data_IF_196608088689
#
_entry.id   IF_196608088689
#
_cell.length_a   1.000
_cell.length_b   1.000
_cell.length_c   1.000
_cell.angle_alpha   90.00
_cell.angle_beta   90.00
_cell.angle_gamma   90.00
#
_symmetry.space_group_name_H-M   'P 1'
#
loop_
_entity.id
_entity.type
_entity.pdbx_description
1 polymer ?
#
# COMPACT_ATOMS: atom_id res chain seq x y z
N UNK A 1 -18.45 -13.03 -11.24
CA UNK A 1 -18.04 -12.04 -11.93
C UNK A 1 -17.20 -13.14 -13.12
N UNK A 2 -17.34 -13.28 -14.21
CA UNK A 2 -16.59 -14.36 -15.16
C UNK A 2 -15.43 -13.73 -16.18
N UNK A 3 -14.36 -13.41 -14.95
CA UNK A 3 -13.13 -12.66 -15.53
C UNK A 3 -12.41 -13.34 -15.51
N UNK A 4 -11.53 -13.29 -16.86
CA UNK A 4 -10.33 -14.44 -17.19
C UNK A 4 -8.85 -14.23 -16.22
N UNK A 5 -8.71 -14.85 -14.99
CA UNK A 5 -7.52 -14.43 -13.99
C UNK A 5 -6.60 -15.65 -14.87
N UNK A 6 -5.51 -15.30 -15.09
CA UNK A 6 -4.65 -15.90 -15.71
C UNK A 6 -4.07 -15.64 -14.75
N UNK A 7 -2.67 -16.83 -14.71
CA UNK A 7 -1.86 -17.58 -13.34
C UNK A 7 -0.70 -16.89 -13.77
N UNK A 8 0.11 -16.41 -13.28
CA UNK A 8 1.35 -16.26 -13.93
C UNK A 8 2.35 -16.87 -13.01
N UNK A 9 2.76 -17.92 -12.55
CA UNK A 9 3.65 -18.40 -11.70
C UNK A 9 5.10 -18.04 -11.98
N UNK A 10 5.47 -17.85 -10.69
CA UNK A 10 6.68 -17.68 -10.69
C UNK A 10 7.52 -19.08 -9.53
N UNK A 11 6.59 -20.07 -9.44
CA UNK A 11 7.36 -21.28 -9.18
C UNK A 11 8.43 -21.69 -9.97
N UNK A 12 8.41 -21.54 -11.36
CA UNK A 12 9.98 -21.95 -11.88
C UNK A 12 10.86 -21.20 -12.03
N UNK A 13 10.72 -20.03 -11.50
CA UNK A 13 11.94 -19.38 -10.71
C UNK A 13 12.70 -19.86 -9.71
N UNK A 14 11.73 -20.43 -8.42
CA UNK A 14 12.89 -20.69 -7.17
C UNK A 14 13.59 -22.53 -7.50
N UNK A 15 12.85 -22.92 -8.54
CA UNK A 15 13.32 -24.51 -8.47
C UNK A 15 14.44 -25.03 -9.46
N UNK A 16 14.68 -24.06 -10.40
CA UNK A 16 15.84 -24.01 -11.45
C UNK A 16 16.65 -23.07 -11.59
N UNK A 17 16.40 -21.69 -11.44
CA UNK A 17 17.72 -20.48 -11.33
C UNK A 17 17.38 -20.18 -12.88
N UNK A 18 16.48 -20.61 -13.55
CA UNK A 18 15.73 -20.53 -15.44
C UNK A 18 14.64 -20.23 -15.44
N UNK A 19 14.63 -19.36 -15.96
CA UNK A 19 13.30 -18.62 -16.33
C UNK A 19 13.15 -18.66 -17.56
N UNK A 20 12.07 -19.27 -18.16
CA UNK A 20 11.76 -19.84 -19.44
C UNK A 20 10.52 -18.51 -19.68
N UNK A 21 10.61 -17.64 -19.31
CA UNK A 21 9.40 -16.45 -19.54
C UNK A 21 10.61 -15.08 -19.44
N UNK A 22 10.37 -14.40 -19.87
CA UNK A 22 11.13 -12.70 -19.74
C UNK A 22 10.60 -11.81 -18.93
N UNK A 23 10.75 -12.88 -17.81
CA UNK A 23 10.53 -12.28 -16.14
C UNK A 23 12.38 -11.96 -15.65
N UNK A 24 12.98 -10.46 -15.73
CA UNK A 24 13.67 -9.83 -15.17
C UNK A 24 13.63 -10.22 -13.14
N UNK A 25 14.64 -10.41 -12.77
CA UNK A 25 14.55 -9.95 -11.55
C UNK A 25 14.64 -8.28 -11.13
N UNK A 26 13.26 -7.83 -10.68
CA UNK A 26 13.93 -6.56 -10.55
C UNK A 26 14.53 -6.07 -8.89
N UNK A 27 15.35 -5.27 -8.55
CA UNK A 27 16.22 -4.77 -7.65
C UNK A 27 15.37 -4.63 -6.48
N UNK A 28 15.97 -4.94 -5.14
CA UNK A 28 14.98 -5.29 -3.84
C UNK A 28 15.26 -5.69 -3.31
N UNK A 29 14.85 -6.21 -1.68
CA UNK A 29 14.92 -7.16 -0.94
C UNK A 29 14.20 -8.06 -0.35
N UNK A 30 14.13 -8.60 1.10
CA UNK A 30 12.68 -9.28 1.67
C UNK A 30 11.80 -7.62 1.42
N UNK A 31 10.58 -7.76 2.10
CA UNK A 31 9.97 -6.99 3.01
C UNK A 31 9.96 -5.96 1.99
N UNK A 32 9.68 -5.78 0.54
CA UNK A 32 9.73 -4.59 -0.41
C UNK A 32 8.76 -4.19 -1.25
N UNK A 33 8.47 -2.54 -0.65
CA UNK A 33 7.56 -1.81 -1.41
C UNK A 33 8.07 -1.72 -2.99
N UNK A 34 7.08 -1.36 -3.86
CA UNK A 34 8.22 -1.01 -4.83
C UNK A 34 7.85 0.40 -5.32
N UNK A 35 8.09 1.35 -5.67
CA UNK A 35 7.45 2.38 -6.50
C UNK A 35 8.29 2.87 -8.08
N UNK A 36 7.74 2.39 -9.11
CA UNK A 36 8.35 2.31 -10.19
C UNK A 36 7.92 3.86 -10.89
N UNK A 37 9.02 5.27 -11.41
CA UNK A 37 8.47 6.30 -11.66
C UNK A 37 7.78 5.89 -13.19
N UNK A 38 6.46 6.25 -12.93
CA UNK A 38 5.99 6.35 -14.30
C UNK A 38 6.20 6.98 -15.70
N UNK A 39 7.40 7.90 -15.50
CA UNK A 39 8.01 8.52 -16.75
C UNK A 39 9.42 7.90 -17.29
N UNK A 40 9.83 7.05 -16.47
CA UNK A 40 10.97 6.28 -16.59
C UNK A 40 11.12 4.97 -15.68
N UNK A 41 10.63 3.57 -16.83
CA UNK A 41 10.25 2.40 -16.41
C UNK A 41 11.67 1.55 -15.41
N UNK A 42 12.85 2.50 -16.01
CA UNK A 42 13.94 2.19 -15.64
C UNK A 42 14.35 2.49 -14.33
N UNK A 43 13.71 3.63 -13.39
CA UNK A 43 13.97 3.91 -12.25
C UNK A 43 12.82 3.50 -11.31
N UNK A 44 13.59 2.29 -10.40
CA UNK A 44 12.70 1.75 -9.50
C UNK A 44 13.18 2.30 -8.26
N UNK A 45 12.41 2.99 -7.10
CA UNK A 45 12.35 2.93 -5.40
C UNK A 45 12.36 1.51 -5.21
N UNK A 46 12.99 1.03 -4.36
CA UNK A 46 12.94 -0.33 -3.37
C UNK A 46 12.68 -0.49 -2.15
N UNK A 47 12.15 -0.07 -1.12
CA UNK A 47 12.39 -0.11 0.32
C UNK A 47 12.34 -1.80 0.25
N UNK A 48 13.26 -1.83 1.76
CA UNK A 48 13.70 -3.99 2.45
C UNK A 48 13.37 -3.42 4.01
N UNK A 49 13.31 -4.71 4.21
CA UNK A 49 12.99 -4.88 6.28
C UNK A 49 13.52 -3.45 6.38
N UNK A 50 13.33 -2.99 7.57
CA UNK A 50 13.38 -1.95 8.51
C UNK A 50 13.13 -0.47 8.05
N UNK A 51 12.35 -0.18 7.00
CA UNK A 51 12.27 0.84 6.01
C UNK A 51 13.71 1.62 5.27
N UNK A 52 14.73 0.35 4.90
CA UNK A 52 15.65 0.64 3.93
C UNK A 52 15.24 1.05 2.59
N UNK A 53 15.84 2.07 1.82
CA UNK A 53 15.26 2.38 0.80
C UNK A 53 16.43 2.64 -0.40
N UNK A 54 16.05 1.90 -1.80
CA UNK A 54 17.20 2.18 -2.61
C UNK A 54 16.53 2.88 -3.76
N UNK A 55 17.33 3.46 -4.50
CA UNK A 55 17.01 4.01 -5.86
C UNK A 55 17.38 3.38 -6.88
N UNK A 56 17.36 2.70 -8.00
CA UNK A 56 18.00 1.70 -8.68
C UNK A 56 17.54 2.04 -9.97
N UNK A 57 18.47 2.10 -10.80
CA UNK A 57 18.69 2.36 -12.26
C UNK A 57 19.06 1.12 -13.27
N UNK A 58 18.16 0.62 -14.30
CA UNK A 58 18.70 -0.13 -15.53
C UNK A 58 19.45 0.52 -16.65
N UNK A 59 20.73 0.87 -16.89
CA UNK A 59 21.61 0.96 -17.74
C UNK A 59 21.92 -0.06 -18.30
N UNK A 60 22.27 -0.34 -20.02
CA UNK A 60 22.69 -1.48 -20.76
C UNK A 60 22.45 -3.02 -19.68
N UNK A 61 21.49 -2.92 -19.58
CA UNK A 61 20.60 -3.90 -19.18
C UNK A 61 21.12 -4.75 -17.64
N UNK A 62 21.83 -4.02 -16.99
CA UNK A 62 22.43 -4.15 -15.80
C UNK A 62 21.58 -2.82 -14.65
N UNK A 63 21.17 -3.61 -13.83
CA UNK A 63 20.77 -2.52 -11.98
C UNK A 63 22.01 -2.31 -11.53
N UNK A 64 21.96 -0.73 -11.57
CA UNK A 64 22.74 -0.04 -10.11
C UNK A 64 21.83 0.58 -9.40
N UNK A 65 22.16 0.26 -8.06
CA UNK A 65 21.44 0.45 -6.71
C UNK A 65 22.01 1.53 -5.78
N UNK A 66 21.99 2.84 -5.20
CA UNK A 66 22.10 3.33 -4.36
C UNK A 66 21.22 3.45 -3.26
N UNK A 67 21.75 3.71 -2.04
CA UNK A 67 21.05 3.67 -0.85
C UNK A 67 20.63 5.05 -0.67
N UNK A 68 19.44 5.44 -0.32
CA UNK A 68 18.91 6.43 -0.24
C UNK A 68 18.24 6.67 0.56
N UNK A 69 18.22 6.13 2.15
CA UNK A 69 17.83 6.11 3.43
C UNK A 69 17.36 7.59 3.46
N UNK A 70 16.75 8.52 4.03
CA UNK A 70 16.45 9.73 4.82
C UNK A 70 17.37 9.17 6.40
N UNK A 71 18.14 10.07 6.40
CA UNK A 71 19.23 10.21 7.73
C UNK A 71 18.59 11.32 8.97
N UNK A 72 18.50 11.12 10.15
CA UNK A 72 18.00 11.89 11.53
C UNK A 72 19.15 12.68 11.65
N UNK A 73 18.42 13.81 12.27
CA UNK A 73 19.89 14.59 13.02
C UNK A 73 20.23 14.34 13.96
N UNK A 74 21.86 14.80 14.56
CA UNK A 74 22.02 14.89 15.60
C UNK A 74 21.27 14.75 17.14
N UNK A 75 21.25 13.66 17.80
CA UNK A 75 20.17 13.85 18.89
C UNK A 75 18.54 13.23 18.45
N UNK A 76 18.29 13.56 17.59
CA UNK A 76 16.69 12.27 16.89
C UNK A 76 16.79 10.77 17.35
N UNK A 77 15.88 10.65 17.94
CA UNK A 77 15.57 9.13 18.31
C UNK A 77 16.00 8.41 16.75
N UNK A 78 16.83 7.06 16.90
CA UNK A 78 16.78 6.53 15.76
C UNK A 78 15.40 6.01 15.21
N UNK A 79 15.65 5.67 13.93
CA UNK A 79 14.71 5.77 12.87
C UNK A 79 13.89 4.03 13.16
N UNK A 80 13.06 3.99 12.87
CA UNK A 80 11.79 2.93 13.22
C UNK A 80 11.56 2.58 11.78
N UNK A 81 11.46 1.57 11.04
CA UNK A 81 10.74 1.01 9.51
C UNK A 81 10.05 -0.44 10.04
N UNK A 82 9.04 -0.40 9.75
CA UNK A 82 8.65 -1.79 9.51
C UNK A 82 9.02 -2.63 8.24
N UNK A 83 8.79 -3.57 8.97
CA UNK A 83 9.23 -4.63 7.77
C UNK A 83 8.94 -4.12 6.47
N UNK A 84 8.00 -4.03 6.00
CA UNK A 84 7.20 -3.00 4.92
C UNK A 84 6.94 -2.01 5.26
N UNK A 85 8.34 -1.24 5.14
CA UNK A 85 8.00 0.40 5.24
C UNK A 85 7.35 1.06 4.34
N UNK A 86 6.09 1.97 4.10
CA UNK A 86 5.95 2.36 2.79
C UNK A 86 6.37 3.55 2.06
N UNK A 87 6.39 3.60 0.91
CA UNK A 87 7.59 4.60 0.09
C UNK A 87 6.22 4.54 -1.14
N UNK A 88 5.75 5.70 -1.66
CA UNK A 88 4.81 5.96 -2.69
C UNK A 88 5.86 7.51 -3.42
N UNK A 89 5.60 7.57 -4.92
CA UNK A 89 5.84 8.39 -5.66
C UNK A 89 4.36 9.34 -5.37
N UNK A 90 4.86 10.47 -5.25
CA UNK A 90 3.64 11.56 -6.14
C UNK A 90 2.82 11.42 -7.21
N UNK A 91 1.84 11.52 -7.26
CA UNK A 91 1.00 11.53 -8.43
C UNK A 91 0.81 12.75 -9.31
N UNK A 92 1.87 14.08 -8.68
CA UNK A 92 1.59 15.04 -9.15
C UNK A 92 2.61 15.55 -9.76
N UNK A 93 3.69 14.60 -9.23
CA UNK A 93 5.70 14.41 -9.69
C UNK A 93 6.28 13.60 -9.18
N UNK A 94 6.49 12.51 -10.30
CA UNK A 94 7.35 11.39 -9.73
C UNK A 94 8.64 12.17 -8.99
N UNK A 95 9.15 12.88 -9.14
CA UNK A 95 10.56 13.81 -8.47
C UNK A 95 10.09 13.45 -7.19
N UNK A 96 9.09 13.50 -6.51
CA UNK A 96 8.73 13.49 -5.00
C UNK A 96 8.01 12.21 -4.58
N UNK A 97 9.04 12.11 -3.77
CA UNK A 97 9.00 10.82 -3.31
C UNK A 97 8.58 10.95 -1.44
N UNK A 98 7.69 10.00 -1.26
CA UNK A 98 7.29 10.14 0.12
C UNK A 98 7.68 8.74 1.27
N UNK A 99 8.72 8.25 2.17
CA UNK A 99 9.12 7.59 2.89
C UNK A 99 8.61 7.31 4.27
N UNK A 100 7.65 5.95 4.55
CA UNK A 100 7.38 6.26 6.27
C UNK A 100 8.07 5.06 6.83
N UNK A 101 8.64 5.55 8.11
CA UNK A 101 8.91 5.52 9.49
C UNK A 101 8.09 5.32 10.47
N UNK A 102 8.41 5.68 11.74
CA UNK A 102 7.48 6.38 12.54
C UNK A 102 7.57 7.91 12.15
N UNK A 103 8.18 8.13 11.22
CA UNK A 103 7.89 10.04 10.61
C UNK A 103 7.80 9.65 9.25
N UNK A 104 6.74 10.82 8.85
CA UNK A 104 7.04 10.65 6.89
C UNK A 104 7.94 11.74 6.46
N UNK A 105 8.96 10.95 5.70
CA UNK A 105 9.99 11.85 5.18
C UNK A 105 9.61 12.23 3.47
N UNK A 106 9.82 13.69 3.22
CA UNK A 106 9.87 14.14 1.60
C UNK A 106 11.28 14.07 0.80
N UNK A 107 11.06 13.46 -0.51
CA UNK A 107 12.43 14.12 -1.27
C UNK A 107 11.67 14.94 -2.25
N UNK A 108 12.23 15.98 -2.95
CA UNK A 108 11.72 16.68 -3.73
C UNK A 108 12.55 16.16 -5.79
N UNK A 109 13.56 15.61 -5.07
CA UNK A 109 14.83 15.53 -5.91
C UNK A 109 15.03 13.63 -6.58
N UNK A 110 14.45 12.99 -6.07
CA UNK A 110 14.33 11.74 -6.22
C UNK A 110 15.37 10.66 -5.11
N UNK A 111 15.08 11.44 -4.40
CA UNK A 111 15.92 10.12 -3.33
C UNK A 111 17.21 10.99 -2.70
N UNK A 112 17.96 12.34 -3.40
CA UNK A 112 18.64 13.04 -2.72
C UNK A 112 19.44 13.63 -1.80
N UNK A 113 17.75 14.81 -1.34
CA UNK A 113 17.97 15.31 -0.03
C UNK A 113 16.63 14.62 0.22
N UNK A 114 16.17 15.06 1.81
CA UNK A 114 15.08 14.08 2.50
C UNK A 114 15.08 15.50 3.40
N UNK A 115 13.29 15.68 3.78
CA UNK A 115 12.87 16.97 4.84
C UNK A 115 11.69 15.47 5.55
N UNK A 116 12.15 15.77 6.80
CA UNK A 116 10.83 15.44 7.69
C UNK A 116 9.77 15.93 7.62
N UNK A 117 9.35 15.85 7.31
CA UNK A 117 7.39 16.32 7.55
C UNK A 117 6.49 16.20 8.18
N UNK A 118 6.68 15.45 9.47
CA UNK A 118 5.93 15.13 10.02
C UNK A 118 6.20 14.48 11.73
N UNK A 119 5.87 15.09 12.88
CA UNK A 119 6.55 14.42 14.27
C UNK A 119 6.27 12.93 14.44
N UNK A 120 6.49 12.34 15.37
CA UNK A 120 6.05 10.66 15.65
C UNK A 120 4.66 10.52 15.48
N UNK A 121 4.07 9.81 14.50
CA UNK A 121 2.87 9.59 14.48
C UNK A 121 1.65 8.73 14.96
N UNK A 122 2.72 7.88 15.46
CA UNK A 122 2.66 6.43 16.10
C UNK A 122 2.29 6.92 17.74
N UNK A 123 1.63 5.96 18.48
CA UNK A 123 1.61 5.83 19.93
C UNK A 123 3.16 5.66 20.63
N UNK A 124 4.08 5.27 19.95
CA UNK A 124 5.32 4.99 20.46
C UNK A 124 6.04 4.88 22.02
N UNK A 125 5.10 3.55 22.40
CA UNK A 125 5.01 3.05 23.42
C UNK A 125 6.36 2.26 23.56
N UNK A 126 7.39 2.43 24.58
CA UNK A 126 8.48 2.12 24.91
C UNK A 126 8.19 0.95 25.05
N UNK A 127 6.98 0.07 26.37
CA UNK A 127 7.21 -1.11 26.30
C UNK A 127 6.87 -2.33 25.50
N UNK A 128 6.70 -1.91 24.03
CA UNK A 128 5.82 -2.75 23.10
C UNK A 128 6.84 -2.13 21.89
N UNK A 129 7.73 -1.57 21.61
CA UNK A 129 8.47 -1.15 20.30
C UNK A 129 8.84 -2.23 19.88
N UNK A 130 9.98 -2.95 20.66
CA UNK A 130 10.31 -4.08 19.98
C UNK A 130 12.16 -3.77 19.91
N UNK A 131 12.97 -4.63 19.99
CA UNK A 131 14.62 -4.42 19.86
C UNK A 131 14.95 -5.32 18.48
N UNK A 132 16.01 -4.32 17.83
CA UNK A 132 16.68 -5.19 16.38
C UNK A 132 17.85 -5.41 17.22
N UNK A 133 18.46 -6.58 16.66
CA UNK A 133 17.53 -7.38 15.62
C UNK A 133 16.74 -8.45 15.79
N UNK A 134 16.38 -8.69 16.63
CA UNK A 134 15.30 -9.79 17.05
C UNK A 134 14.22 -10.06 17.25
N UNK A 135 13.51 -8.31 16.97
CA UNK A 135 12.15 -8.08 16.94
C UNK A 135 11.44 -7.49 15.86
N UNK A 136 10.67 -7.61 14.85
CA UNK A 136 9.92 -6.52 13.84
C UNK A 136 10.23 -5.05 14.42
N UNK A 137 10.56 -3.51 14.29
CA UNK A 137 9.89 -2.52 15.08
C UNK A 137 8.72 -2.32 15.17
N UNK A 138 7.91 -2.18 16.26
CA UNK A 138 6.63 -1.81 16.13
C UNK A 138 6.50 -0.18 16.50
N UNK A 139 5.06 0.47 16.29
CA UNK A 139 5.05 1.76 16.22
C UNK A 139 5.51 2.35 14.91
N UNK A 140 5.56 2.09 13.76
CA UNK A 140 5.79 2.25 12.54
C UNK A 140 4.78 2.39 11.64
N UNK A 141 4.99 3.17 10.72
CA UNK A 141 4.09 3.69 9.56
C UNK A 141 4.38 2.49 8.73
N UNK A 142 2.92 2.01 7.91
CA UNK A 142 2.84 0.95 7.42
C UNK A 142 1.52 1.12 5.96
N UNK A 143 1.51 2.45 5.99
CA UNK A 143 0.09 3.16 5.08
C UNK A 143 0.70 4.36 4.48
N UNK A 144 0.49 4.68 3.09
CA UNK A 144 0.89 6.34 2.84
C UNK A 144 -0.03 6.48 1.62
N UNK A 145 -0.83 7.52 1.80
CA UNK A 145 -1.35 7.81 0.55
C UNK A 145 -1.60 9.47 -0.19
N UNK A 146 -0.76 9.78 -0.83
CA UNK A 146 -1.13 11.00 -1.05
C UNK A 146 -2.38 11.25 -2.01
N UNK A 147 -3.38 12.12 -2.53
CA UNK A 147 -4.82 12.66 -2.94
C UNK A 147 -4.00 13.15 -4.09
N UNK A 148 -4.40 12.12 -5.60
CA UNK A 148 -4.25 12.24 -6.71
C UNK A 148 -4.75 13.32 -7.41
N UNK A 149 -5.72 13.98 -6.65
CA UNK A 149 -6.60 15.12 -6.88
C UNK A 149 -5.98 16.77 -5.76
N UNK A 150 -5.21 16.90 -5.10
CA UNK A 150 -5.05 17.81 -4.66
C UNK A 150 -3.74 17.37 -4.09
N UNK A 151 -2.32 18.06 -4.14
CA UNK A 151 -0.94 17.96 -4.02
C UNK A 151 -0.80 18.39 -2.46
N UNK A 152 0.02 17.75 -1.80
CA UNK A 152 0.47 17.75 -0.04
C UNK A 152 -1.18 17.31 0.71
N UNK A 153 -2.38 16.96 -0.16
CA UNK A 153 -3.20 16.23 0.95
C UNK A 153 -2.87 14.75 0.92
N UNK A 154 -2.29 14.21 2.21
CA UNK A 154 -1.61 13.00 2.79
C UNK A 154 -2.04 12.35 3.93
N UNK A 155 -2.35 11.05 3.77
CA UNK A 155 -2.88 10.09 5.51
C UNK A 155 -1.41 9.13 5.17
N UNK A 156 -1.40 8.95 6.36
CA UNK A 156 -0.67 7.98 7.11
C UNK A 156 -1.52 7.40 7.72
N UNK A 157 -1.02 5.73 7.59
CA UNK A 157 -1.68 4.93 8.95
C UNK A 157 -0.69 4.01 9.04
N UNK A 158 -0.62 3.53 10.52
CA UNK A 158 0.59 3.17 11.61
C UNK A 158 0.11 1.39 11.78
N UNK A 159 0.92 0.88 12.06
CA UNK A 159 0.88 -0.34 12.91
C UNK A 159 -0.14 -0.93 14.37
N UNK A 160 0.26 0.40 14.69
CA UNK A 160 -0.57 0.38 15.77
C UNK A 160 -2.04 0.83 15.68
N UNK A 161 -2.53 1.48 14.71
CA UNK A 161 -3.92 1.54 14.13
C UNK A 161 -4.04 3.12 14.04
N UNK A 162 -2.97 4.11 14.25
CA UNK A 162 -3.28 5.33 14.45
C UNK A 162 -3.69 5.67 12.57
N UNK A 163 -4.22 7.41 12.37
CA UNK A 163 -4.60 7.33 11.05
C UNK A 163 -4.08 8.97 11.20
N UNK A 164 -3.75 9.15 10.33
CA UNK A 164 -3.28 11.03 10.16
C UNK A 164 -3.50 11.28 8.66
N UNK A 165 -3.97 12.65 9.11
CA UNK A 165 -3.98 13.62 7.54
C UNK A 165 -3.28 14.87 7.89
N UNK A 166 -2.72 14.92 6.73
CA UNK A 166 -2.00 16.37 6.02
C UNK A 166 -2.76 16.98 4.96
N UNK A 167 -3.35 18.69 5.49
CA UNK A 167 -3.70 19.27 3.91
C UNK A 167 -2.94 20.14 3.66
N UNK A 168 -1.81 20.60 4.18
CA UNK A 168 -0.52 21.54 3.78
C UNK A 168 0.71 20.84 3.82
N UNK A 169 0.88 19.89 3.06
CA UNK A 169 1.87 19.25 2.46
C UNK A 169 2.84 18.68 3.78
N UNK A 170 2.51 18.68 5.01
CA UNK A 170 2.89 18.28 6.46
C UNK A 170 3.62 19.12 7.07
N UNK A 171 3.09 20.15 6.77
CA UNK A 171 3.12 21.70 8.39
C UNK A 171 1.99 21.32 9.46
N UNK A 172 1.21 20.63 9.06
CA UNK A 172 0.87 20.06 9.98
C UNK A 172 -0.49 18.71 9.73
N UNK A 173 -0.34 18.46 10.91
CA UNK A 173 -1.10 16.23 10.89
C UNK A 173 -2.13 16.44 11.83
N UNK A 174 -3.33 16.12 11.27
CA UNK A 174 -4.16 15.61 12.68
C UNK A 174 -4.37 13.99 12.80
N UNK A 175 -4.73 13.58 13.44
CA UNK A 175 -5.17 12.45 14.09
C UNK A 175 -6.95 12.44 13.65
N UNK A 176 -7.22 11.32 12.97
CA UNK A 176 -8.51 10.69 12.51
C UNK A 176 -8.72 9.29 12.73
N UNK A 177 -8.65 9.20 13.68
CA UNK A 177 -8.26 7.46 14.56
C UNK A 177 -9.63 7.39 15.05
N UNK A 178 -10.40 8.55 15.52
CA UNK A 178 -11.53 8.46 16.25
C UNK A 178 -12.69 7.40 15.08
N UNK A 179 -13.63 6.47 15.51
CA UNK A 179 -14.47 5.51 15.20
C UNK A 179 -13.93 4.72 14.19
N UNK A 180 -12.59 4.22 14.59
CA UNK A 180 -11.88 3.05 14.18
C UNK A 180 -11.47 1.86 14.54
N UNK A 181 -11.39 1.05 14.87
CA UNK A 181 -11.14 0.18 15.61
C UNK A 181 -9.75 0.28 16.21
N UNK A 182 -10.01 0.08 17.39
CA UNK A 182 -8.79 0.52 18.62
C UNK A 182 -7.42 -0.41 18.45
N UNK A 183 -6.49 0.05 18.01
CA UNK A 183 -5.41 -0.94 18.18
C UNK A 183 -5.13 -1.71 17.44
N UNK A 184 -5.76 -1.73 16.13
CA UNK A 184 -5.73 -2.74 14.55
C UNK A 184 -4.83 -2.37 13.87
N UNK A 185 -3.90 -3.01 13.33
CA UNK A 185 -2.86 -2.43 11.91
C UNK A 185 -3.27 -1.81 10.85
N UNK A 186 -3.23 -0.45 10.90
CA UNK A 186 -3.72 -0.01 9.70
C UNK A 186 -2.99 -0.74 7.72
N UNK A 187 -3.39 -1.64 7.33
CA UNK A 187 -3.12 -2.39 6.06
C UNK A 187 -2.87 -1.32 5.07
N UNK A 188 -3.97 -0.62 4.87
CA UNK A 188 -3.80 0.39 3.63
C UNK A 188 -4.79 1.70 4.14
N UNK A 189 -4.15 2.87 3.22
CA UNK A 189 -5.13 3.92 3.62
C UNK A 189 -4.62 4.33 2.09
N UNK A 190 -6.43 5.03 1.45
CA UNK A 190 -6.32 5.26 0.20
C UNK A 190 -7.21 6.73 0.17
N UNK A 191 -6.71 7.72 -1.00
CA UNK A 191 -7.28 8.90 -1.35
C UNK A 191 -7.76 8.52 -2.26
N UNK A 192 -8.95 9.14 -2.46
CA UNK A 192 -9.98 9.04 -3.35
C UNK A 192 -9.11 9.46 -4.49
N UNK A 193 -9.78 9.04 -6.06
CA UNK A 193 -9.58 9.66 -7.12
C UNK A 193 -10.51 10.27 -7.99
N UNK A 194 -12.02 10.06 -7.04
CA UNK A 194 -12.87 11.27 -7.59
C UNK A 194 -13.42 12.09 -7.04
N UNK A 195 -13.59 12.38 -5.49
CA UNK A 195 -13.53 12.80 -4.18
C UNK A 195 -12.19 13.60 -3.44
N UNK A 196 -11.87 14.75 -3.42
CA UNK A 196 -10.18 14.65 -2.43
C UNK A 196 -10.81 14.60 -0.81
N UNK A 197 -12.43 14.82 -0.35
CA UNK A 197 -12.69 14.57 0.77
C UNK A 197 -12.60 12.86 1.38
N UNK A 198 -12.80 12.53 0.38
CA UNK A 198 -12.78 10.95 0.45
C UNK A 198 -11.47 9.83 0.75
N UNK A 199 -11.69 9.18 1.86
CA UNK A 199 -10.15 8.31 1.83
C UNK A 199 -10.76 7.14 2.30
N UNK A 200 -10.24 6.19 2.04
CA UNK A 200 -10.52 4.51 2.10
C UNK A 200 -9.09 3.89 3.26
N UNK A 201 -9.59 3.50 4.25
CA UNK A 201 -9.05 2.52 5.20
C UNK A 201 -9.22 1.15 5.26
N UNK A 202 -8.57 0.07 5.24
CA UNK A 202 -8.29 -0.85 5.53
C UNK A 202 -7.60 -1.01 7.23
N UNK A 203 -8.22 -2.39 7.89
CA UNK A 203 -7.15 -2.85 8.95
C UNK A 203 -7.42 -4.20 9.54
N UNK A 204 -6.55 -4.59 10.18
CA UNK A 204 -6.50 -5.98 10.39
C UNK A 204 -6.02 -6.25 12.17
N UNK A 205 -7.01 -7.14 12.56
CA UNK A 205 -6.48 -7.89 13.88
C UNK A 205 -5.68 -9.07 14.07
N UNK A 206 -5.15 -9.81 12.78
CA UNK A 206 -4.74 -10.83 12.39
C UNK A 206 -3.37 -10.77 13.83
N UNK A 207 -2.60 -10.19 14.22
CA UNK A 207 -2.09 -10.24 15.31
C UNK A 207 -2.43 -10.53 17.22
N UNK A 208 -3.97 -9.92 17.14
CA UNK A 208 -5.29 -10.59 18.46
C UNK A 208 -5.79 -11.22 18.15
N UNK A 209 -5.58 -12.31 16.85
CA UNK A 209 -6.98 -12.94 16.50
C UNK A 209 -7.95 -12.92 16.43
N UNK A 210 -8.02 -12.10 15.79
CA UNK A 210 -9.37 -10.86 15.49
C UNK A 210 -9.19 -11.06 13.64
N UNK A 211 -9.75 -11.94 13.14
CA UNK A 211 -10.01 -12.18 11.92
C UNK A 211 -11.21 -11.34 11.25
N UNK A 212 -12.06 -10.23 12.03
CA UNK A 212 -12.77 -9.45 10.83
C UNK A 212 -12.06 -8.74 9.86
N UNK A 213 -13.28 -8.62 9.03
CA UNK A 213 -12.60 -7.57 7.80
C UNK A 213 -13.08 -6.31 8.74
N UNK A 214 -12.26 -5.11 8.51
CA UNK A 214 -12.72 -3.91 8.73
C UNK A 214 -11.89 -2.72 7.83
N UNK A 215 -12.96 -2.61 6.73
CA UNK A 215 -13.01 -1.31 5.93
C UNK A 215 -13.93 -0.41 5.96
N UNK A 216 -13.26 0.97 5.93
CA UNK A 216 -13.66 2.47 6.54
C UNK A 216 -13.34 3.09 5.30
N UNK A 217 -14.88 3.94 4.96
CA UNK A 217 -14.51 5.19 4.26
C UNK A 217 -15.43 6.52 5.26
N UNK A 218 -14.61 7.60 4.81
CA UNK A 218 -14.74 9.12 5.10
C UNK A 218 -15.07 9.54 3.89
N UNK A 219 -15.62 10.61 4.11
CA UNK A 219 -16.23 11.49 3.13
C UNK A 219 -15.60 12.95 3.51
N UNK A 220 -15.58 13.25 4.61
CA UNK A 220 -14.74 14.44 5.59
C UNK A 220 -13.52 14.61 5.60
N UNK A 221 -12.09 13.85 4.92
CA UNK A 221 -11.08 13.74 5.45
C UNK A 221 -10.66 12.77 6.44
N UNK A 222 -11.77 11.75 6.62
CA UNK A 222 -11.05 10.99 8.03
C UNK A 222 -12.15 11.57 9.09
N UNK A 223 -12.94 12.94 9.34
CA UNK A 223 -13.64 13.16 10.64
C UNK A 223 -14.26 12.54 10.87
N UNK A 224 -15.16 11.89 10.24
CA UNK A 224 -16.06 10.84 10.62
C UNK A 224 -16.13 9.55 9.73
N UNK A 225 -16.07 7.90 9.94
CA UNK A 225 -15.86 6.77 9.19
C UNK A 225 -17.23 6.44 8.88
N UNK A 226 -17.67 5.33 8.31
CA UNK A 226 -18.58 4.50 7.94
C UNK A 226 -17.91 3.22 7.46
N UNK A 227 -18.67 2.16 8.22
CA UNK A 227 -18.11 0.57 8.10
C UNK A 227 -18.97 0.48 6.39
N UNK A 228 -17.70 -0.08 5.75
CA UNK A 228 -17.98 -0.35 4.52
C UNK A 228 -17.79 -2.15 3.85
N UNK A 229 -17.75 -2.31 4.92
CA UNK A 229 -17.05 -4.30 5.19
C UNK A 229 -18.28 -5.14 4.43
N UNK A 230 -19.18 -4.51 4.52
CA UNK A 230 -20.72 -4.95 3.91
C UNK A 230 -21.13 -6.60 3.82
N UNK A 231 -21.02 -7.29 3.21
CA UNK A 231 -20.90 -8.81 3.02
C UNK A 231 -19.89 -9.66 2.71
N UNK A 232 -18.70 -9.08 3.07
CA UNK A 232 -17.56 -9.94 2.85
C UNK A 232 -17.64 -10.77 4.07
N UNK A 233 -17.34 -12.29 3.99
CA UNK A 233 -17.95 -13.57 4.74
C UNK A 233 -16.99 -13.45 6.04
N UNK A 234 -15.63 -13.11 5.90
CA UNK A 234 -14.75 -13.10 7.15
C UNK A 234 -13.59 -12.91 6.40
N UNK A 235 -12.46 -12.48 7.04
CA UNK A 235 -11.22 -12.20 7.09
C UNK A 235 -10.44 -10.83 6.74
N UNK A 236 -9.13 -11.00 7.63
CA UNK A 236 -8.90 -9.00 7.13
C UNK A 236 -8.41 -9.00 5.95
N UNK A 237 -8.71 -7.35 5.92
CA UNK A 237 -8.66 -6.77 4.74
C UNK A 237 -7.27 -6.41 5.10
N UNK A 238 -6.11 -6.93 3.93
CA UNK A 238 -5.00 -6.57 3.47
C UNK A 238 -4.85 -5.23 2.57
N UNK A 239 -5.82 -5.24 1.46
CA UNK A 239 -5.34 -3.89 0.96
C UNK A 239 -7.20 -3.94 0.42
N UNK A 240 -7.32 -2.07 -0.48
CA UNK A 240 -8.37 -1.61 -1.09
C UNK A 240 -8.08 -1.30 -2.18
N UNK A 241 -8.67 -0.88 -3.12
CA UNK A 241 -7.91 -0.19 -4.46
C UNK A 241 -9.71 0.45 -5.24
N UNK A 242 -9.50 1.36 -5.50
CA UNK A 242 -10.73 2.38 -6.06
C UNK A 242 -10.01 2.07 -7.51
N UNK A 243 -11.44 1.95 -8.40
CA UNK A 243 -11.20 1.57 -9.61
C UNK A 243 -10.57 2.87 -10.49
N UNK A 244 -9.80 2.84 -11.37
CA UNK A 244 -9.56 4.36 -11.92
C UNK A 244 -10.26 5.36 -12.81
N UNK A 245 -11.33 3.80 -13.17
CA UNK A 245 -12.31 4.86 -14.71
C UNK A 245 -13.42 5.05 -13.68
N UNK A 246 -13.77 4.19 -13.30
CA UNK A 246 -15.43 4.02 -12.43
C UNK A 246 -15.30 4.38 -11.29
N UNK A 247 -16.22 5.23 -10.53
CA UNK A 247 -16.63 5.68 -9.71
C UNK A 247 -17.37 5.04 -8.56
N UNK A 248 -17.40 4.28 -7.32
CA UNK A 248 -18.23 3.35 -6.54
C UNK A 248 -17.63 1.81 -6.91
N UNK A 249 -16.52 2.06 -7.99
CA UNK A 249 -15.94 0.15 -7.93
C UNK A 249 -14.62 0.42 -7.06
N UNK A 250 -14.92 -0.57 -6.25
CA UNK A 250 -14.00 -1.22 -5.05
C UNK A 250 -13.57 -2.20 -4.99
N UNK A 251 -11.94 -2.49 -5.28
CA UNK A 251 -11.28 -3.96 -5.21
C UNK A 251 -10.90 -4.46 -3.90
N UNK A 252 -11.08 -5.59 -2.85
CA UNK A 252 -10.72 -5.59 -1.65
C UNK A 252 -9.68 -6.94 -2.06
N UNK A 253 -8.79 -7.11 -1.31
CA UNK A 253 -7.98 -8.76 -0.95
C UNK A 253 -7.80 -8.68 0.61
N UNK A 254 -8.31 -9.92 1.07
CA UNK A 254 -8.24 -10.57 2.12
C UNK A 254 -7.52 -11.59 1.92
N UNK A 255 -7.60 -11.96 3.18
CA UNK A 255 -6.78 -13.30 3.73
C UNK A 255 -7.30 -14.89 2.94
N UNK A 256 -8.78 -14.21 2.20
CA UNK A 256 -9.18 -15.58 1.46
C UNK A 256 -9.38 -15.33 -0.06
N UNK A 257 -9.02 -14.11 -0.76
CA UNK A 257 -9.69 -13.94 -2.15
C UNK A 257 -9.59 -12.63 -2.37
N UNK A 258 -9.89 -12.10 -3.86
CA UNK A 258 -10.18 -10.95 -3.89
C UNK A 258 -11.69 -10.60 -4.10
N UNK A 259 -12.08 -9.65 -3.76
CA UNK A 259 -13.65 -9.31 -3.59
C UNK A 259 -13.52 -7.68 -4.45
N UNK A 260 -15.35 -7.77 -5.24
CA UNK A 260 -15.45 -6.25 -5.59
C UNK A 260 -16.49 -5.71 -5.57
N UNK A 261 -16.94 -4.58 -5.46
CA UNK A 261 -17.66 -3.65 -4.83
C UNK A 261 -18.35 -3.26 -6.23
N UNK A 262 -19.36 -2.97 -6.06
CA UNK A 262 -19.71 -1.65 -7.44
C UNK A 262 -20.81 -0.47 -7.25
N UNK A 263 -20.80 -0.64 -5.98
CA UNK A 263 -22.04 0.16 -5.18
C UNK A 263 -21.28 0.75 -3.85
N UNK A 264 -19.83 0.50 -4.09
CA UNK A 264 -19.34 2.11 -2.87
C UNK A 264 -18.99 1.26 -1.76
N UNK A 265 -18.97 -0.23 -1.76
CA UNK A 265 -18.87 -0.78 -0.38
C UNK A 265 -20.17 -1.32 0.17
N UNK A 266 -21.26 -1.21 -0.65
CA UNK A 266 -22.58 -1.75 0.22
C UNK A 266 -22.45 -3.72 0.05
N UNK A 267 -22.13 -3.85 -1.41
CA UNK A 267 -22.61 -4.91 -1.42
C UNK A 267 -20.78 -5.39 -2.24
N UNK A 268 -20.47 -7.27 -2.04
CA UNK A 268 -19.16 -7.44 -2.21
C UNK A 268 -19.68 -9.05 -3.25
N UNK A 269 -18.87 -9.39 -3.99
CA UNK A 269 -19.08 -10.30 -5.16
C UNK A 269 -17.54 -10.94 -4.77
N UNK A 270 -17.06 -11.91 -4.65
CA UNK A 270 -15.89 -12.92 -5.35
C UNK A 270 -15.62 -12.49 -6.76
N UNK A 271 -14.63 -12.36 -6.67
CA UNK A 271 -13.36 -12.04 -7.96
C UNK A 271 -12.90 -12.70 -8.74
N UNK A 272 -12.92 -13.51 -9.84
CA UNK A 272 -11.78 -14.18 -10.13
C UNK A 272 -12.49 -15.81 -9.52
N UNK A 273 -13.17 -16.19 -10.69
CA UNK A 273 -13.89 -17.99 -10.29
C UNK A 273 -12.42 -19.01 -10.39
N UNK A 274 -11.56 -18.73 -10.64
CA UNK A 274 -10.55 -20.11 -10.85
C UNK A 274 -8.84 -19.40 -9.58
N UNK A 275 -9.26 -18.35 -8.95
CA UNK A 275 -8.76 -17.81 -8.20
C UNK A 275 -8.83 -18.59 -6.94
N UNK A 276 -7.57 -19.52 -6.06
CA UNK A 276 -8.19 -20.26 -5.44
C UNK A 276 -7.72 -19.20 -4.13
N UNK A 277 -8.63 -20.41 -2.75
CA UNK A 277 -8.45 -19.16 -1.71
C UNK A 277 -7.35 -18.72 -1.23
N UNK A 278 -6.94 -17.99 -1.24
CA UNK A 278 -5.36 -17.54 -0.52
C UNK A 278 -5.47 -16.07 -0.15
N UNK A 279 -4.06 -16.09 0.95
CA UNK A 279 -3.96 -14.43 0.93
C UNK A 279 -3.21 -13.66 -0.10
N UNK A 280 -4.02 -12.06 -0.21
CA UNK A 280 -3.73 -11.30 -0.85
C UNK A 280 -3.19 -10.53 -0.32
N UNK A 281 -1.80 -10.32 -0.73
CA UNK A 281 -1.03 -8.99 -0.21
C UNK A 281 -1.33 -7.91 -0.68
N UNK A 282 -1.18 -7.65 -1.96
CA UNK A 282 -1.53 -6.41 -2.52
C UNK A 282 -2.18 -6.52 -3.93
N UNK A 283 -3.11 -5.57 -4.26
CA UNK A 283 -3.66 -4.89 -5.32
C UNK A 283 -3.29 -4.05 -6.31
N UNK A 284 -2.77 -3.96 -7.26
CA UNK A 284 -2.77 -2.88 -8.15
C UNK A 284 -3.34 -3.28 -9.78
N UNK A 285 -3.75 -2.00 -10.23
CA UNK A 285 -4.47 -1.64 -11.38
C UNK A 285 -3.33 -1.01 -12.24
N UNK A 286 -3.09 -1.78 -13.27
CA UNK A 286 -2.08 -0.94 -14.65
C UNK A 286 -2.93 0.04 -15.36
N UNK A 287 -2.53 1.52 -15.34
CA UNK A 287 -3.58 2.44 -15.46
C UNK A 287 -3.42 2.46 -17.21
N UNK A 288 -2.24 1.53 -17.61
CA UNK A 288 -2.59 1.88 -19.67
C UNK A 288 -2.93 0.39 -19.90
N UNK A 289 -2.90 -0.53 -19.19
CA UNK A 289 -3.52 -1.84 -19.62
C UNK A 289 -4.48 -2.20 -19.08
N UNK A 290 -5.16 -1.24 -18.21
CA UNK A 290 -6.65 -2.02 -17.56
C UNK A 290 -6.74 -3.10 -16.97
N UNK A 291 -5.43 -3.55 -16.46
CA UNK A 291 -5.12 -5.23 -15.86
C UNK A 291 -4.80 -4.77 -14.16
N UNK A 292 -5.95 -5.48 -13.64
CA UNK A 292 -5.99 -5.88 -12.07
C UNK A 292 -4.77 -6.99 -11.86
N UNK A 293 -3.74 -6.84 -11.35
CA UNK A 293 -2.28 -7.19 -10.89
C UNK A 293 -2.91 -7.99 -8.95
N UNK A 294 -2.70 -9.32 -9.12
CA UNK A 294 -3.20 -10.08 -7.84
C UNK A 294 -2.09 -10.41 -7.21
N UNK A 295 -1.03 -9.94 -5.92
CA UNK A 295 -0.50 -10.79 -5.78
C UNK A 295 -0.60 -11.15 -4.37
N UNK A 296 -0.76 -12.76 -4.31
CA UNK A 296 -0.53 -14.05 -3.03
C UNK A 296 0.43 -14.27 -2.64
N UNK A 297 0.23 -14.70 -1.37
CA UNK A 297 1.41 -15.57 -0.21
C UNK A 297 0.85 -17.03 -0.66
N UNK A 298 2.18 -17.17 -1.67
CA UNK A 298 2.36 -18.81 -1.68
C UNK A 298 1.44 -19.19 -3.25
N UNK A 299 0.92 -18.53 -4.04
CA UNK A 299 -0.25 -18.77 -4.65
C UNK A 299 0.25 -17.94 -5.86
N UNK A 300 1.42 -17.39 -6.10
CA UNK A 300 1.94 -16.57 -7.19
C UNK A 300 1.41 -15.25 -7.70
N UNK A 301 1.50 -14.52 -8.61
CA UNK A 301 1.02 -13.24 -9.25
C UNK A 301 0.07 -13.78 -10.42
N UNK A 302 -1.08 -13.04 -9.59
CA UNK A 302 -2.33 -13.49 -10.93
C UNK A 302 -2.91 -11.99 -11.36
N UNK A 303 -3.46 -12.39 -12.83
CA UNK A 303 -3.98 -11.18 -13.48
C UNK A 303 -5.55 -11.32 -13.77
N UNK A 304 -6.17 -10.32 -13.85
CA UNK A 304 -7.35 -10.25 -14.28
C UNK A 304 -6.90 -9.09 -15.69
N UNK A 305 -7.01 -9.19 -17.19
CA UNK A 305 -6.43 -9.14 -18.16
C UNK A 305 -7.92 -8.06 -18.87
N UNK A 306 -9.15 -7.93 -18.27
CA UNK A 306 -9.88 -7.51 -18.94
C UNK A 306 -10.93 -7.12 -18.01
N UNK A 307 -10.25 -5.69 -17.20
CA UNK A 307 -11.27 -5.13 -16.27
C UNK A 307 -12.23 -4.16 -16.32
N UNK A 308 -12.48 -4.05 -17.85
CA UNK A 308 -13.44 -3.31 -18.97
C UNK A 308 -14.77 -4.68 -18.50
N UNK A 309 -14.56 -5.57 -18.25
CA UNK A 309 -15.89 -6.32 -18.21
C UNK A 309 -16.55 -6.19 -16.69
N UNK A 310 -15.55 -5.47 -15.66
CA UNK A 310 -16.28 -5.37 -14.50
C UNK A 310 -16.80 -3.90 -14.62
N UNK A 311 -16.31 -2.91 -14.91
CA UNK A 311 -16.65 -1.56 -15.22
C UNK A 311 -17.81 -1.60 -15.71
N UNK A 312 -18.17 -2.45 -16.76
CA UNK A 312 -19.55 -2.23 -17.67
C UNK A 312 -20.53 -2.54 -17.52
N UNK A 313 -20.61 -3.23 -16.00
CA UNK A 313 -21.54 -3.76 -14.89
C UNK A 313 -21.94 -2.52 -14.72
N UNK A 314 -21.56 -1.45 -14.69
CA UNK A 314 -21.96 -0.23 -14.10
C UNK A 314 -22.27 0.90 -14.95
N UNK A 315 -23.98 1.07 -14.96
CA UNK A 315 -23.98 1.80 -16.10
C UNK A 315 -23.92 3.17 -15.60
#
# INVERSE_FOLDING_TARGET
YRGVVTHRPDSDYMRFGRISQPWERAPGGEGTFHAIDPTDPNTVYSSSFYGRLMRSELKDGRWTSKNILPEVGEGDPPLRGQWLAPTILSPHNPHVIYHGMQYVFRSEDRGKTWERISGDLTYNDPATTGELPFAIPFHCLTALSESPIEYGLLYAGSDDGRVHVTKDGGMTWTEITSGLPYYKHVSRVVASKYDKATVYVTLNGRRDDDMNDYIYKSTDYGQTWSDISGNIPCGPANVIREDPKKEGILYVGTDFGVYVSLDGGQTYHVLGQNLPSCFVWDLKIHPRDNILVIATNGRGIWTIDHLDAVQNEVN
#
